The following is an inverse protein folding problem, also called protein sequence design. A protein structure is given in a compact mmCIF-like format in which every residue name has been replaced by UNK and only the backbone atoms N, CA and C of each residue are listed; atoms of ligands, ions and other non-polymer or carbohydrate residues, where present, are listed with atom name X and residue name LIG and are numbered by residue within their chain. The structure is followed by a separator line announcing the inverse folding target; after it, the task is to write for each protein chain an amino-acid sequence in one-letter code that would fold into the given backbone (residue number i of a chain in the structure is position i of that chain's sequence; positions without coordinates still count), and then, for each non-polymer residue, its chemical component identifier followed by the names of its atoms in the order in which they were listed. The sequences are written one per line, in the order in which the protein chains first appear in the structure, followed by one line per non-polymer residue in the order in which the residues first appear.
data_IF_774809459220
#
_entry.id   IF_774809459220
#
_cell.length_a   1.000
_cell.length_b   1.000
_cell.length_c   1.000
_cell.angle_alpha   90.00
_cell.angle_beta   90.00
_cell.angle_gamma   90.00
#
_symmetry.space_group_name_H-M   'P 1'
#
loop_
_entity.id
_entity.type
_entity.pdbx_description
1 polymer ?
#
# COMPACT_ATOMS: atom_id res chain seq x y z
N UNK A 1 -9.65 13.70 -11.01
CA UNK A 1 -8.91 12.78 -10.54
C UNK A 1 -8.36 11.50 -11.41
N UNK A 2 -7.34 10.81 -11.53
CA UNK A 2 -6.78 10.11 -12.77
C UNK A 2 -6.85 8.67 -12.14
N UNK A 3 -7.42 7.56 -12.21
CA UNK A 3 -7.22 6.26 -11.60
C UNK A 3 -6.26 5.40 -12.62
N UNK A 4 -5.48 4.90 -12.71
CA UNK A 4 -4.72 3.44 -13.56
C UNK A 4 -5.12 2.60 -13.54
N UNK A 5 -5.48 1.82 -14.15
CA UNK A 5 -6.05 0.36 -13.54
C UNK A 5 -4.70 -0.51 -14.44
N UNK A 6 -3.95 -1.25 -13.90
CA UNK A 6 -2.72 -2.30 -14.07
C UNK A 6 -3.46 -3.77 -13.88
N UNK A 7 -3.91 -4.29 -14.67
CA UNK A 7 -4.02 -5.92 -15.20
C UNK A 7 -4.06 -6.38 -16.50
N UNK A 8 -2.97 -7.74 -16.19
CA UNK A 8 -2.69 -8.96 -17.82
C UNK A 8 -4.48 -9.00 -18.33
N UNK A 9 -5.45 -9.19 -17.31
CA UNK A 9 -6.76 -10.10 -17.53
C UNK A 9 -7.83 -9.24 -17.90
N UNK A 10 -8.11 -9.03 -19.00
CA UNK A 10 -9.28 -8.24 -20.23
C UNK A 10 -10.45 -7.91 -19.44
N UNK A 11 -10.08 -9.13 -18.92
CA UNK A 11 -12.24 -9.31 -18.14
C UNK A 11 -12.11 -8.62 -16.85
N UNK A 12 -11.06 -8.87 -16.06
CA UNK A 12 -10.77 -8.13 -14.72
C UNK A 12 -10.73 -6.48 -15.06
N UNK A 13 -9.63 -5.98 -16.00
CA UNK A 13 -9.86 -4.71 -16.48
C UNK A 13 -11.25 -4.30 -16.83
N UNK A 14 -12.16 -4.54 -17.80
CA UNK A 14 -13.51 -4.24 -17.72
C UNK A 14 -14.01 -4.17 -16.66
N UNK A 15 -13.97 -5.23 -15.55
CA UNK A 15 -14.61 -5.29 -14.37
C UNK A 15 -14.51 -3.70 -13.87
N UNK A 16 -13.29 -3.59 -13.36
CA UNK A 16 -12.94 -2.99 -12.18
C UNK A 16 -13.39 -1.42 -12.92
N UNK A 17 -13.09 -1.03 -14.17
CA UNK A 17 -13.28 -0.18 -15.10
C UNK A 17 -14.76 0.22 -14.72
N UNK A 18 -15.58 -0.35 -15.56
CA UNK A 18 -16.95 -0.06 -15.18
C UNK A 18 -17.34 0.04 -13.47
N UNK A 19 -16.97 -0.87 -12.89
CA UNK A 19 -17.14 -0.04 -11.53
C UNK A 19 -16.64 0.73 -11.00
N UNK A 20 -15.54 1.68 -11.34
CA UNK A 20 -15.05 2.52 -10.80
C UNK A 20 -15.64 3.91 -11.39
N UNK A 21 -16.19 3.51 -12.75
CA UNK A 21 -16.93 4.60 -13.64
C UNK A 21 -18.60 4.71 -12.95
N UNK A 22 -19.34 4.23 -12.45
CA UNK A 22 -20.16 3.88 -12.24
C UNK A 22 -20.44 4.59 -10.51
N UNK A 23 -18.67 4.34 -10.08
CA UNK A 23 -19.28 5.00 -8.97
C UNK A 23 -18.40 6.34 -8.15
N UNK A 24 -17.65 6.86 -9.44
CA UNK A 24 -16.77 8.03 -9.38
C UNK A 24 -16.63 8.13 -10.72
N UNK A 25 -18.19 9.15 -11.09
CA UNK A 25 -18.35 9.82 -12.59
C UNK A 25 -17.31 10.77 -13.28
N UNK A 26 -16.57 11.77 -11.95
CA UNK A 26 -15.65 12.53 -12.33
C UNK A 26 -14.46 11.93 -12.42
N UNK A 27 -14.26 10.84 -12.61
CA UNK A 27 -12.95 10.32 -12.04
C UNK A 27 -12.24 9.65 -13.96
N UNK A 28 -11.43 10.52 -14.35
CA UNK A 28 -10.52 9.90 -15.60
C UNK A 28 -10.17 8.60 -15.11
N UNK A 29 -11.06 7.46 -16.05
CA UNK A 29 -10.30 6.18 -15.66
C UNK A 29 -9.39 5.84 -16.94
N UNK A 30 -8.49 5.29 -16.73
CA UNK A 30 -7.21 4.84 -17.70
C UNK A 30 -6.78 3.00 -17.32
N UNK A 31 -6.52 2.85 -18.46
CA UNK A 31 -6.54 1.13 -18.33
C UNK A 31 -4.90 0.67 -18.76
N UNK A 32 -4.17 -0.28 -18.75
CA UNK A 32 -3.12 -0.34 -19.00
C UNK A 32 -3.38 -2.11 -18.78
N UNK A 33 -2.56 -2.98 -19.55
CA UNK A 33 -2.78 -4.41 -19.75
C UNK A 33 -1.22 -4.98 -19.37
N UNK A 34 -0.51 -4.29 -19.21
CA UNK A 34 0.98 -4.22 -18.38
C UNK A 34 1.57 -3.29 -17.66
N UNK A 35 3.15 -3.62 -17.44
CA UNK A 35 4.16 -2.48 -16.75
C UNK A 35 4.41 -2.08 -17.89
N UNK A 36 4.49 -2.26 -19.39
CA UNK A 36 4.75 -1.21 -20.16
C UNK A 36 4.05 -0.50 -20.50
N UNK A 37 3.13 -0.86 -20.45
CA UNK A 37 1.89 0.16 -20.89
C UNK A 37 1.72 1.32 -20.01
N UNK A 38 1.66 0.81 -18.44
CA UNK A 38 1.31 1.75 -17.29
C UNK A 38 2.44 2.89 -17.21
N UNK A 39 3.80 2.34 -17.89
CA UNK A 39 4.77 3.28 -17.68
C UNK A 39 4.51 4.16 -18.70
N UNK A 40 3.77 4.23 -19.55
CA UNK A 40 3.88 5.33 -20.94
C UNK A 40 2.43 5.86 -20.44
N UNK A 41 1.21 5.51 -19.44
CA UNK A 41 0.29 5.93 -19.07
C UNK A 41 0.52 7.34 -17.99
N UNK A 42 1.80 6.22 -17.11
CA UNK A 42 2.37 7.25 -15.91
C UNK A 42 3.44 8.24 -16.55
N UNK A 43 4.02 8.65 -17.64
CA UNK A 43 4.73 9.30 -18.45
C UNK A 43 3.83 10.42 -19.31
N UNK A 44 2.45 9.83 -19.50
CA UNK A 44 2.33 10.78 -20.33
C UNK A 44 1.01 11.90 -19.59
N UNK A 45 0.23 11.01 -18.75
CA UNK A 45 -0.70 11.55 -17.07
C UNK A 45 -0.02 11.86 -15.79
N UNK A 46 -0.71 13.06 -15.16
CA UNK A 46 -0.46 12.55 -13.80
C UNK A 46 -1.66 12.00 -13.35
N UNK A 47 -1.12 10.63 -12.62
CA UNK A 47 -1.96 9.76 -12.05
C UNK A 47 -2.04 9.53 -10.64
N UNK A 48 -3.33 10.52 -9.70
CA UNK A 48 -3.56 10.49 -8.39
C UNK A 48 -3.99 9.04 -7.97
N UNK A 49 -4.28 7.96 -8.62
CA UNK A 49 -4.61 6.55 -7.45
C UNK A 49 -4.14 5.77 -9.04
N UNK A 50 -3.37 4.62 -8.75
CA UNK A 50 -2.94 3.40 -9.09
C UNK A 50 -3.64 1.81 -8.55
N UNK A 51 -3.92 1.09 -9.40
CA UNK A 51 -4.47 -0.09 -8.87
C UNK A 51 -3.97 -1.14 -9.72
N UNK A 52 -2.88 -2.04 -9.22
CA UNK A 52 -2.76 -2.87 -10.11
C UNK A 52 -2.46 -4.62 -9.20
N UNK A 53 -2.56 -5.44 -10.68
CA UNK A 53 -1.97 -6.49 -9.82
C UNK A 53 -0.54 -6.61 -9.57
N UNK A 54 -0.35 -8.05 -8.70
CA UNK A 54 1.28 -8.53 -9.31
C UNK A 54 1.65 -9.20 -9.90
N UNK A 55 1.10 -9.94 -10.35
CA UNK A 55 1.09 -10.82 -11.88
C UNK A 55 0.45 -10.11 -13.04
N UNK A 56 1.37 -9.53 -14.09
CA UNK A 56 1.21 -8.71 -14.79
C UNK A 56 2.09 -9.41 -16.29
N UNK A 57 1.53 -10.36 -16.84
CA UNK A 57 2.34 -11.52 -17.93
C UNK A 57 3.92 -12.15 -17.97
N UNK A 58 4.10 -12.09 -16.25
CA UNK A 58 5.75 -12.85 -16.13
C UNK A 58 6.19 -11.98 -15.57
N UNK A 59 6.26 -10.13 -15.75
CA UNK A 59 6.61 -9.34 -15.01
C UNK A 59 5.94 -9.09 -13.57
N UNK A 60 6.66 -8.25 -12.71
CA UNK A 60 6.29 -8.54 -11.13
C UNK A 60 5.65 -7.05 -11.31
N UNK A 61 4.09 -6.74 -10.64
CA UNK A 61 3.91 -5.53 -10.37
C UNK A 61 4.46 -4.95 -9.34
N UNK A 62 5.40 -5.41 -8.35
CA UNK A 62 6.30 -5.07 -7.40
C UNK A 62 7.22 -4.00 -8.07
N UNK A 63 7.93 -4.29 -9.29
CA UNK A 63 8.80 -3.60 -10.10
C UNK A 63 7.67 -1.98 -10.36
N UNK A 64 6.56 -2.33 -11.05
CA UNK A 64 5.76 -1.18 -11.36
C UNK A 64 5.54 -0.23 -9.47
N UNK A 65 5.59 -0.54 -8.60
CA UNK A 65 5.32 0.19 -7.54
C UNK A 65 6.48 0.87 -7.21
N UNK A 66 7.51 0.39 -7.29
CA UNK A 66 8.54 0.93 -7.17
C UNK A 66 9.04 1.95 -8.50
N UNK A 67 9.02 1.78 -9.60
CA UNK A 67 8.67 2.50 -10.32
C UNK A 67 8.04 4.00 -10.40
N UNK A 68 6.37 3.66 -10.30
CA UNK A 68 5.57 4.55 -9.34
C UNK A 68 5.97 5.78 -8.67
N UNK A 69 6.61 5.28 -7.54
CA UNK A 69 7.51 6.32 -6.49
C UNK A 69 8.53 6.90 -6.96
N UNK A 70 9.33 6.41 -8.03
CA UNK A 70 10.27 7.03 -8.41
C UNK A 70 10.03 8.30 -9.86
N UNK A 71 8.92 8.04 -10.11
CA UNK A 71 8.22 8.73 -11.19
C UNK A 71 7.25 9.83 -10.89
N UNK A 72 6.59 9.14 -9.85
CA UNK A 72 5.40 9.81 -9.51
C UNK A 72 5.12 9.53 -7.67
N UNK A 73 5.61 10.43 -7.25
CA UNK A 73 5.61 9.40 -5.46
C UNK A 73 4.27 10.28 -4.95
N UNK A 74 4.08 10.98 -5.71
CA UNK A 74 2.12 11.54 -5.07
C UNK A 74 1.18 10.68 -4.91
N UNK A 75 1.66 9.83 -6.26
CA UNK A 75 0.38 8.92 -6.29
C UNK A 75 0.17 8.05 -5.42
N UNK A 76 -1.25 7.32 -5.04
CA UNK A 76 -1.50 6.07 -4.41
C UNK A 76 -1.55 5.11 -4.96
N UNK A 77 -1.07 4.12 -4.69
CA UNK A 77 -1.02 3.09 -4.53
C UNK A 77 -2.11 1.70 -3.88
N UNK A 78 -2.71 1.20 -4.92
CA UNK A 78 -3.27 0.15 -4.05
C UNK A 78 -2.99 -1.25 -5.12
N UNK A 79 -2.38 -2.40 -4.06
CA UNK A 79 -2.59 -3.77 -4.75
C UNK A 79 -3.76 -4.36 -4.82
N UNK A 80 -3.97 -4.99 -5.85
CA UNK A 80 -5.04 -5.69 -6.03
C UNK A 80 -5.09 -7.09 -6.43
N UNK A 81 -5.03 -8.13 -5.93
CA UNK A 81 -3.98 -9.57 -6.12
C UNK A 81 -4.64 -10.75 -5.99
N UNK A 82 -4.61 -12.26 -6.54
CA UNK A 82 -5.02 -13.66 -5.84
C UNK A 82 -3.93 -13.95 -4.66
N UNK A 83 -3.17 -13.26 -5.03
CA UNK A 83 -1.94 -13.64 -4.10
C UNK A 83 -2.47 -13.85 -2.36
N UNK A 84 -2.69 -14.89 -1.74
CA UNK A 84 -3.29 -15.46 -0.11
C UNK A 84 -1.93 -16.11 0.24
N UNK A 85 -0.97 -16.83 -0.75
CA UNK A 85 0.00 -17.29 0.61
C UNK A 85 0.84 -16.56 1.22
N UNK A 86 1.09 -17.28 2.73
CA UNK A 86 1.76 -16.61 3.35
C UNK A 86 2.96 -15.71 3.50
N UNK A 87 3.58 -16.12 2.47
CA UNK A 87 5.12 -15.41 1.80
C UNK A 87 4.47 -14.51 1.40
N UNK A 88 3.65 -14.23 0.29
CA UNK A 88 3.27 -13.32 -0.78
C UNK A 88 2.39 -12.31 0.19
N UNK A 89 1.96 -12.55 0.70
CA UNK A 89 0.84 -11.77 2.02
C UNK A 89 2.25 -10.84 3.01
N UNK A 90 3.40 -11.60 3.58
CA UNK A 90 4.51 -10.74 4.19
C UNK A 90 4.80 -9.87 3.10
N UNK A 91 5.33 -10.20 1.82
CA UNK A 91 6.02 -9.37 0.74
C UNK A 91 5.26 -7.83 0.49
N UNK A 92 4.05 -8.10 0.43
CA UNK A 92 2.90 -7.46 -0.34
C UNK A 92 2.91 -6.40 1.30
N UNK A 93 2.66 -6.72 2.31
CA UNK A 93 2.74 -6.20 3.07
C UNK A 93 3.97 -5.52 3.72
N UNK A 94 5.05 -5.46 3.17
CA UNK A 94 6.08 -4.48 3.29
C UNK A 94 6.89 -3.93 1.98
N UNK A 95 5.50 -4.15 0.92
CA UNK A 95 5.52 -2.86 0.03
C UNK A 95 5.34 -1.25 0.45
N UNK A 96 5.71 -0.26 -0.39
CA UNK A 96 5.20 0.83 -0.19
C UNK A 96 4.02 1.08 -0.90
N UNK A 97 2.90 0.72 0.21
CA UNK A 97 1.75 1.13 -0.72
C UNK A 97 0.48 1.77 0.12
N UNK A 98 -0.41 2.11 0.03
CA UNK A 98 -1.09 2.73 0.58
C UNK A 98 -2.71 1.87 0.78
N UNK A 99 -3.17 0.94 -0.32
CA UNK A 99 -4.22 -0.35 0.14
C UNK A 99 -3.74 -1.53 -0.71
N UNK A 100 -4.38 -2.37 0.00
CA UNK A 100 -4.38 -3.72 -0.49
C UNK A 100 -5.37 -4.42 -0.27
N UNK A 101 -6.02 -4.52 -1.75
CA UNK A 101 -7.47 -5.33 -1.81
C UNK A 101 -7.12 -6.92 -2.38
N UNK A 102 -7.96 -8.24 -1.74
CA UNK A 102 -7.79 -9.25 -2.78
C UNK A 102 -8.67 -9.60 -3.62
N UNK A 103 -8.51 -10.06 -4.46
CA UNK A 103 -9.56 -10.28 -5.54
C UNK A 103 -10.49 -11.49 -5.36
N UNK A 104 -10.24 -12.13 -4.29
CA UNK A 104 -11.61 -13.41 -3.34
C UNK A 104 -11.87 -12.57 -2.63
N UNK A 105 -12.07 -10.83 -2.40
CA UNK A 105 -13.07 -10.21 -1.73
C UNK A 105 -14.53 -9.34 -2.26
N UNK A 106 -15.23 -9.07 -1.88
CA UNK A 106 -16.25 -8.43 -2.83
C UNK A 106 -15.83 -7.25 -3.33
N UNK A 107 -16.28 -7.19 -4.87
CA UNK A 107 -16.26 -5.63 -5.57
C UNK A 107 -16.17 -4.70 -4.61
N UNK A 108 -17.38 -4.58 -3.86
CA UNK A 108 -17.30 -3.11 -2.45
C UNK A 108 -16.03 -3.37 -1.63
N UNK A 109 -15.22 -3.90 -1.67
CA UNK A 109 -13.88 -3.88 -0.76
C UNK A 109 -12.80 -2.78 -1.38
N UNK A 110 -12.90 -3.23 -3.56
CA UNK A 110 -12.14 -1.76 -3.99
C UNK A 110 -12.57 -0.77 -4.17
N UNK A 111 -14.37 -0.78 -3.96
CA UNK A 111 -14.68 0.59 -4.06
C UNK A 111 -14.43 1.47 -2.89
N UNK A 112 -13.98 1.18 -1.21
CA UNK A 112 -13.78 0.89 -0.02
C UNK A 112 -12.49 1.52 -0.02
N UNK A 113 -11.63 0.70 -1.00
CA UNK A 113 -10.24 1.10 -0.96
C UNK A 113 -9.98 2.60 -1.33
N UNK A 114 -10.43 2.86 -2.74
CA UNK A 114 -10.51 4.24 -3.43
C UNK A 114 -11.25 5.29 -2.91
N UNK A 115 -12.28 4.86 -2.06
CA UNK A 115 -13.02 5.93 -1.34
C UNK A 115 -11.88 6.55 -0.31
N UNK A 116 -11.17 5.56 0.48
CA UNK A 116 -10.25 5.87 1.44
C UNK A 116 -8.71 6.57 1.23
N UNK A 117 -8.58 6.08 0.11
CA UNK A 117 -7.44 6.92 -0.31
C UNK A 117 -7.39 8.02 -0.91
N UNK A 118 -8.76 8.32 -1.38
CA UNK A 118 -9.54 9.88 -2.08
C UNK A 118 -9.56 10.68 -0.46
N UNK A 119 -9.90 10.12 0.21
CA UNK A 119 -9.64 10.51 2.19
C UNK A 119 -8.33 10.89 2.15
N UNK A 120 -7.32 10.34 1.45
CA UNK A 120 -5.72 10.25 2.38
C UNK A 120 -5.58 9.04 3.42
N UNK A 121 -6.36 8.24 3.39
CA UNK A 121 -6.10 6.70 4.32
C UNK A 121 -6.13 5.58 3.93
N UNK A 122 -5.06 4.88 4.30
CA UNK A 122 -4.39 3.76 4.01
C UNK A 122 -5.82 2.73 4.14
N UNK A 123 -6.07 1.52 3.22
CA UNK A 123 -6.88 0.70 3.57
C UNK A 123 -6.22 -0.90 3.35
N UNK A 124 -6.48 -1.69 3.97
CA UNK A 124 -6.52 -2.90 4.09
C UNK A 124 -8.12 -3.68 3.88
N UNK A 125 -7.94 -4.74 3.04
CA UNK A 125 -9.46 -5.42 2.67
C UNK A 125 -9.06 -6.13 4.03
N UNK A 126 -10.46 -7.14 4.18
CA UNK A 126 -10.44 -7.81 5.41
C UNK A 126 -9.88 -9.11 5.28
N UNK A 127 -10.11 -9.87 4.04
CA UNK A 127 -9.30 -10.80 3.89
C UNK A 127 -7.68 -10.86 4.15
N UNK A 128 -7.42 -9.64 3.16
CA UNK A 128 -5.87 -9.58 3.30
C UNK A 128 -5.67 -8.79 4.85
N UNK A 129 -6.52 -8.63 5.46
CA UNK A 129 -5.98 -7.82 6.78
C UNK A 129 -6.10 -9.69 7.74
N UNK A 130 -6.62 -10.48 7.27
CA UNK A 130 -6.95 -11.42 8.39
C UNK A 130 -5.70 -12.51 8.18
N UNK A 131 -5.38 -12.52 7.15
CA UNK A 131 -4.20 -13.37 6.31
C UNK A 131 -2.91 -12.81 6.93
N UNK A 132 -2.70 -11.60 6.85
CA UNK A 132 -2.05 -10.87 7.83
C UNK A 132 -1.24 -11.02 9.29
N UNK A 133 -2.74 -11.15 10.20
CA UNK A 133 -2.49 -11.48 11.12
C UNK A 133 -2.34 -13.12 11.75
N UNK A 134 -2.94 -14.12 10.50
CA UNK A 134 -2.36 -15.47 10.49
C UNK A 134 -1.25 -15.56 10.09
N UNK A 135 -0.40 -15.02 9.53
CA UNK A 135 1.12 -15.17 9.71
C UNK A 135 1.32 -15.25 11.12
N UNK A 136 2.30 -16.21 11.40
CA UNK A 136 3.23 -16.18 12.70
C UNK A 136 4.28 -15.72 12.94
N UNK A 137 4.11 -14.12 12.20
CA UNK A 137 5.18 -13.54 13.01
C UNK A 137 4.90 -13.65 13.94
N UNK A 138 6.43 -13.67 14.91
CA UNK A 138 6.97 -13.15 16.13
C UNK A 138 5.63 -12.55 16.56
N UNK A 139 4.81 -11.93 17.54
CA UNK A 139 4.12 -10.81 17.61
C UNK A 139 4.45 -9.76 17.94
N UNK A 140 6.01 -9.31 18.22
CA UNK A 140 6.68 -8.33 18.50
C UNK A 140 8.12 -8.40 18.13
N UNK A 141 8.10 -8.89 16.48
CA UNK A 141 8.85 -8.44 15.58
C UNK A 141 8.32 -7.58 14.68
N UNK A 142 9.44 -6.71 14.81
CA UNK A 142 9.24 -5.64 14.11
C UNK A 142 9.92 -5.67 12.60
N UNK A 143 9.31 -5.63 11.13
CA UNK A 143 9.83 -5.68 10.31
C UNK A 143 11.24 -4.26 10.16
N UNK A 144 12.08 -4.58 8.93
CA UNK A 144 12.86 -3.26 8.79
C UNK A 144 12.67 -2.14 8.49
N UNK A 145 11.35 -2.35 7.62
CA UNK A 145 10.75 -1.16 7.24
C UNK A 145 9.70 -0.65 8.58
N UNK A 146 9.48 -1.30 9.25
CA UNK A 146 8.29 -0.80 10.67
C UNK A 146 9.79 -0.53 11.55
N UNK A 147 10.76 -1.06 12.11
CA UNK A 147 11.76 -0.65 13.19
C UNK A 147 12.80 0.69 12.02
N UNK A 148 12.59 1.23 11.05
CA UNK A 148 12.95 2.89 10.13
C UNK A 148 11.88 3.50 10.76
N UNK A 149 10.83 3.18 10.55
CA UNK A 149 9.51 4.10 11.30
C UNK A 149 9.65 4.23 13.06
N UNK A 150 9.72 3.53 13.22
CA UNK A 150 10.37 3.76 14.58
C UNK A 150 11.31 4.38 14.76
N UNK A 151 12.13 4.07 14.60
CA UNK A 151 13.50 4.96 14.58
C UNK A 151 13.15 6.57 14.44
N UNK A 152 12.91 6.75 13.16
CA UNK A 152 12.50 8.11 12.92
C UNK A 152 11.84 8.71 13.39
N UNK A 153 10.54 7.79 14.37
CA UNK A 153 9.44 8.61 15.28
C UNK A 153 10.38 8.54 16.69
N UNK A 154 11.23 7.75 17.18
CA UNK A 154 12.13 8.29 18.38
C UNK A 154 12.97 9.15 18.33
N UNK A 155 13.85 10.16 17.16
CA UNK A 155 14.24 11.10 16.95
C UNK A 155 13.30 12.22 16.81
N UNK A 156 12.24 12.35 16.78
CA UNK A 156 10.46 13.40 16.75
C UNK A 156 10.59 13.91 15.29
N UNK A 157 10.84 12.90 14.68
CA UNK A 157 10.56 13.64 12.85
C UNK A 157 8.85 13.33 12.13
N UNK A 158 8.42 15.00 12.04
CA UNK A 158 7.11 14.46 11.06
C UNK A 158 6.99 13.44 10.33
N UNK A 159 5.74 13.46 9.77
CA UNK A 159 5.45 12.03 9.04
C UNK A 159 5.74 12.47 7.72
N UNK A 160 5.92 14.06 7.41
CA UNK A 160 6.54 14.84 6.21
C UNK A 160 8.06 14.06 5.74
N UNK A 161 8.64 14.69 7.37
CA UNK A 161 10.46 14.30 7.16
C UNK A 161 10.33 12.88 6.96
N UNK A 162 9.55 11.81 7.96
CA UNK A 162 9.74 10.72 7.52
C UNK A 162 9.41 10.44 6.06
N UNK A 163 8.78 10.91 5.20
CA UNK A 163 8.41 10.37 4.10
C UNK A 163 8.84 10.66 3.18
N UNK A 164 10.10 11.84 3.28
CA UNK A 164 10.90 12.29 2.63
C UNK A 164 12.11 11.56 3.05
N UNK A 165 12.43 11.25 3.91
CA UNK A 165 13.95 10.03 4.22
C UNK A 165 13.84 8.44 3.66
N UNK A 166 12.35 8.35 4.04
CA UNK A 166 11.96 6.87 3.55
C UNK A 166 11.64 6.81 1.82
N UNK A 167 11.48 7.55 1.28
CA UNK A 167 11.02 7.93 -0.37
C UNK A 167 9.54 7.53 -0.46
N UNK A 168 9.07 7.33 0.71
CA UNK A 168 7.17 7.22 0.38
C UNK A 168 6.49 8.47 1.09
N UNK A 169 5.14 8.42 0.88
CA UNK A 169 4.33 9.03 1.13
C UNK A 169 4.09 9.50 2.36
N UNK A 170 3.53 10.90 2.50
CA UNK A 170 3.50 11.02 4.33
C UNK A 170 2.05 10.13 5.02
N UNK A 171 0.77 9.26 4.02
CA UNK A 171 -0.06 8.74 4.76
C UNK A 171 0.58 7.59 4.68
N UNK A 172 1.18 6.74 3.78
CA UNK A 172 2.25 5.40 4.10
C UNK A 172 2.76 5.81 5.38
N UNK A 173 3.39 6.41 5.76
CA UNK A 173 4.22 6.68 6.81
C UNK A 173 3.07 6.64 8.14
N UNK A 174 1.80 7.33 8.15
CA UNK A 174 1.21 7.00 9.02
C UNK A 174 -0.08 5.66 9.10
N UNK A 175 0.64 5.14 8.13
CA UNK A 175 -0.51 3.80 7.78
C UNK A 175 0.66 3.07 8.56
N UNK A 176 1.71 2.67 8.14
CA UNK A 176 3.01 2.41 9.33
C UNK A 176 3.01 2.41 10.87
N UNK A 177 2.58 3.63 11.34
CA UNK A 177 2.61 4.30 12.25
C UNK A 177 1.47 3.23 13.35
N UNK A 178 0.18 2.80 12.29
CA UNK A 178 -0.52 2.91 13.24
C UNK A 178 -0.57 1.21 13.22
N UNK A 179 -0.11 0.87 11.84
CA UNK A 179 0.24 -0.62 12.17
C UNK A 179 1.04 -1.36 12.91
N UNK A 180 2.06 -0.40 13.24
CA UNK A 180 3.42 -0.89 14.15
C UNK A 180 2.33 -0.54 15.60
N UNK A 181 1.65 0.53 16.47
CA UNK A 181 0.79 0.58 17.58
C UNK A 181 0.08 -0.69 17.27
N UNK A 182 -1.04 -0.88 16.42
CA UNK A 182 -1.57 -2.17 16.79
C UNK A 182 -1.33 -3.35 17.22
N UNK A 183 0.34 -3.55 16.28
CA UNK A 183 1.35 -4.92 16.66
C UNK A 183 1.85 -5.02 17.74
N UNK A 184 2.02 -3.57 18.15
CA UNK A 184 2.62 -3.81 19.99
C UNK A 184 1.69 -3.28 20.60
N UNK A 185 0.51 -3.41 20.69
CA UNK A 185 -0.78 -3.08 21.05
C UNK A 185 -0.37 -1.69 22.01
N UNK A 186 0.09 -0.72 21.54
CA UNK A 186 0.21 0.05 22.41
C UNK A 186 -0.18 1.65 21.79
N UNK A 187 -0.74 2.95 22.45
CA UNK A 187 -2.12 3.55 21.72
C UNK A 187 -1.43 4.90 21.11
N UNK A 188 -0.23 4.89 21.75
CA UNK A 188 0.56 6.44 21.10
C UNK A 188 1.66 5.97 20.41
N UNK A 189 2.41 7.13 20.04
CA UNK A 189 3.92 6.96 19.70
C UNK A 189 4.87 6.70 20.83
N UNK A 190 4.71 7.23 22.15
CA UNK A 190 5.55 7.51 22.66
C UNK A 190 5.46 5.96 23.79
N UNK A 191 4.71 4.98 23.65
CA UNK A 191 4.02 3.72 23.87
C UNK A 191 4.87 2.87 22.72
N UNK A 192 4.93 3.28 21.76
CA UNK A 192 5.90 2.39 20.58
C UNK A 192 6.76 2.70 20.55
N UNK A 193 7.43 3.64 21.02
CA UNK A 193 8.85 3.46 21.47
C UNK A 193 9.27 3.07 22.46
N UNK A 194 8.40 2.91 23.84
CA UNK A 194 8.93 1.89 24.87
C UNK A 194 8.90 0.80 24.86
N UNK A 195 7.96 0.65 24.02
CA UNK A 195 7.40 -1.23 23.73
C UNK A 195 8.37 -1.65 22.60
N UNK A 196 8.77 -0.93 21.94
CA UNK A 196 9.61 -1.40 20.64
C UNK A 196 11.63 -1.88 21.57
N UNK A 197 11.70 -0.46 22.10
CA UNK A 197 13.03 -0.66 22.92
C UNK A 197 12.97 -2.00 23.98
N UNK A 198 11.93 -2.16 25.00
CA UNK A 198 11.47 -3.48 25.56
C UNK A 198 12.18 -4.59 25.02
N UNK A 199 11.77 -4.68 23.51
CA UNK A 199 11.66 -5.91 22.88
C UNK A 199 12.59 -5.98 22.05
N UNK A 200 13.85 -4.90 22.69
CA UNK A 200 15.14 -5.16 22.01
C UNK A 200 15.29 -4.69 21.03
N UNK A 201 14.99 -3.63 20.25
CA UNK A 201 15.07 -2.69 19.26
C UNK A 201 15.64 -1.17 19.90
N UNK A 202 17.12 -1.09 19.57
CA UNK A 202 18.11 -0.44 19.72
C UNK A 202 17.58 0.72 18.70
N UNK A 203 16.89 2.36 18.76
CA UNK A 203 17.04 2.94 18.23
C UNK A 203 18.13 3.38 17.91
N UNK A 204 18.84 3.31 16.55
CA UNK A 204 20.61 4.12 16.12
C UNK A 204 19.73 5.74 16.56
N UNK A 205 19.97 6.38 17.36
CA UNK A 205 20.03 7.86 17.71
C UNK A 205 21.62 8.66 17.08
#
# INVERSE_FOLDING_TARGET
MTILIVDDHPIVLKGIHALLASSFAEARIIDAAGVGEAEQMLNRHKVDIIITDLDLNGESGSMLVEHVRNVQPATQVAIYTMHEEPWSVGEIADMDTEAVVMKSDNAAELLMAVRSLCAGKGYYSPTFFRLLNSLKRHPDRLSDREKQVVSLTAMGLSAADMASRLGISANTVEFHRRRIMQKLNVANAAEMISRATELGFKANI
#
